data_IF_407347259165
#
_entry.id   IF_407347259165
#
_cell.length_a   1.000
_cell.length_b   1.000
_cell.length_c   1.000
_cell.angle_alpha   90.00
_cell.angle_beta   90.00
_cell.angle_gamma   90.00
#
_symmetry.space_group_name_H-M   'P 1'
#
loop_
_entity.id
_entity.type
_entity.pdbx_description
1 polymer ?
#
# COMPACT_ATOMS: atom_id res chain seq x y z
N UNK A 1 37.81 -9.30 27.99
CA UNK A 1 37.50 -8.45 27.87
C UNK A 1 36.29 -7.92 27.04
N UNK A 2 35.21 -7.82 26.88
CA UNK A 2 33.72 -8.17 25.50
C UNK A 2 33.53 -6.93 25.28
N UNK A 3 34.30 -6.69 24.07
CA UNK A 3 33.97 -5.71 23.06
C UNK A 3 31.90 -5.74 22.45
N UNK A 4 31.41 -4.96 23.52
CA UNK A 4 30.26 -4.78 23.32
C UNK A 4 29.88 -3.92 22.17
N UNK A 5 29.99 -4.09 20.40
CA UNK A 5 29.31 -3.26 19.31
C UNK A 5 28.10 -2.59 19.85
N UNK A 6 28.53 -1.51 19.80
CA UNK A 6 27.17 -0.64 20.18
C UNK A 6 26.25 -0.73 18.37
N UNK A 7 25.41 -1.29 18.38
CA UNK A 7 24.63 -1.39 17.31
C UNK A 7 23.88 -0.30 16.72
N UNK A 8 24.02 0.39 16.39
CA UNK A 8 23.57 1.67 15.74
C UNK A 8 22.00 1.13 15.40
N UNK A 9 20.70 2.03 15.29
CA UNK A 9 19.78 1.34 15.12
C UNK A 9 19.67 1.85 13.52
N UNK A 10 19.21 0.59 12.53
CA UNK A 10 18.96 0.79 11.62
C UNK A 10 17.69 1.85 11.15
N UNK A 11 17.75 2.96 9.66
CA UNK A 11 16.61 3.52 10.10
C UNK A 11 15.62 2.62 8.66
N UNK A 12 15.44 1.35 8.02
CA UNK A 12 15.03 1.01 7.45
C UNK A 12 14.90 -0.43 7.80
N UNK A 13 14.37 -1.19 7.17
CA UNK A 13 13.68 -2.56 7.28
C UNK A 13 13.61 -3.63 6.26
N UNK A 14 14.07 -4.96 6.51
CA UNK A 14 13.80 -5.73 5.45
C UNK A 14 12.28 -6.02 5.12
N UNK A 15 11.62 -5.56 3.93
CA UNK A 15 10.41 -5.74 3.50
C UNK A 15 10.01 -4.24 3.14
N UNK A 16 10.90 -3.53 3.50
CA UNK A 16 10.43 -1.18 2.95
C UNK A 16 11.17 -1.12 1.61
N UNK A 17 9.67 -0.12 1.39
CA UNK A 17 10.05 -0.11 -0.42
C UNK A 17 10.80 1.20 -0.44
N UNK A 18 11.75 1.64 -1.33
CA UNK A 18 12.41 2.39 -0.94
C UNK A 18 13.20 3.52 -2.21
N UNK A 19 13.78 4.11 -2.44
CA UNK A 19 14.44 4.51 -3.25
C UNK A 19 16.19 4.25 -3.23
N UNK A 20 16.62 3.76 -3.70
CA UNK A 20 18.00 3.69 -3.53
C UNK A 20 18.60 4.31 -4.45
N UNK A 21 19.86 4.90 -4.09
CA UNK A 21 21.34 5.74 -5.39
C UNK A 21 22.22 4.32 -4.99
N UNK A 22 21.50 3.54 -6.79
CA UNK A 22 23.08 3.05 -7.16
C UNK A 22 23.59 3.87 -7.99
N UNK A 23 25.15 2.95 -8.39
CA UNK A 23 26.54 3.73 -9.21
C UNK A 23 25.84 3.21 -10.00
N UNK A 24 26.13 4.74 -10.95
CA UNK A 24 25.65 5.47 -12.52
C UNK A 24 24.47 5.35 -12.45
N UNK A 25 23.21 5.00 -11.65
CA UNK A 25 21.90 5.34 -11.78
C UNK A 25 21.64 6.22 -10.52
N UNK A 26 20.28 6.54 -11.41
CA UNK A 26 19.70 7.57 -10.52
C UNK A 26 19.30 6.89 -9.18
N UNK A 27 18.14 7.37 -8.18
CA UNK A 27 17.56 7.23 -7.03
C UNK A 27 16.72 6.18 -7.36
N UNK A 28 16.65 4.94 -7.08
CA UNK A 28 16.05 4.10 -8.34
C UNK A 28 14.87 3.05 -7.39
N UNK A 29 13.90 3.04 -7.84
CA UNK A 29 12.81 1.84 -7.01
C UNK A 29 12.95 0.88 -6.35
N UNK A 30 13.05 -0.07 -5.26
CA UNK A 30 13.92 -1.11 -4.82
C UNK A 30 12.92 -1.50 -3.50
N UNK A 31 13.23 -2.64 -3.42
CA UNK A 31 12.68 -3.32 -1.96
C UNK A 31 13.94 -4.17 -1.27
N UNK A 32 13.81 -3.48 0.09
CA UNK A 32 15.01 -4.13 0.82
C UNK A 32 14.56 -5.38 1.43
N UNK A 33 16.16 -6.15 1.11
CA UNK A 33 15.51 -7.86 1.44
C UNK A 33 15.97 -8.55 2.46
N UNK A 34 17.21 -7.29 3.13
CA UNK A 34 17.74 -7.45 4.14
C UNK A 34 18.70 -6.42 4.84
N UNK A 35 19.43 -6.36 5.62
CA UNK A 35 19.61 -5.08 6.47
C UNK A 35 20.91 -5.70 7.34
N UNK A 36 21.96 -5.55 6.72
CA UNK A 36 23.64 -6.45 7.07
C UNK A 36 23.92 -4.71 8.35
N UNK A 37 24.03 -5.25 9.61
CA UNK A 37 24.46 -4.09 10.49
C UNK A 37 25.90 -4.30 10.89
N UNK A 38 26.46 -5.75 10.26
CA UNK A 38 27.82 -6.02 11.13
C UNK A 38 29.28 -5.29 10.31
N UNK A 39 29.18 -4.41 9.90
CA UNK A 39 30.35 -4.01 8.83
C UNK A 39 30.85 -2.35 9.95
N UNK A 40 32.08 -2.24 9.48
CA UNK A 40 32.78 -0.92 9.94
C UNK A 40 32.48 0.45 9.51
N UNK A 41 31.96 0.28 8.01
CA UNK A 41 31.61 1.20 7.57
C UNK A 41 30.06 1.88 7.61
N UNK A 42 29.33 1.28 8.75
CA UNK A 42 28.12 1.16 9.15
C UNK A 42 27.30 0.45 8.35
N UNK A 43 26.05 0.63 8.11
CA UNK A 43 24.38 -0.02 8.27
C UNK A 43 24.82 -0.13 6.58
N UNK A 44 24.59 -1.42 6.14
CA UNK A 44 24.54 -2.19 4.75
C UNK A 44 23.26 -2.37 4.10
N UNK A 45 22.55 -2.33 3.44
CA UNK A 45 21.06 -2.48 2.85
C UNK A 45 21.33 -3.79 1.53
N UNK A 46 21.20 -4.32 1.86
CA UNK A 46 20.86 -5.53 0.23
C UNK A 46 19.25 -5.03 -0.11
N UNK A 47 19.17 -4.59 -1.27
CA UNK A 47 18.25 -4.09 -2.47
C UNK A 47 17.90 -5.11 -3.44
N UNK A 48 16.54 -4.97 -3.63
CA UNK A 48 16.13 -5.35 -5.01
C UNK A 48 15.77 -4.59 -5.60
N UNK A 49 16.20 -4.26 -7.13
CA UNK A 49 15.71 -3.11 -7.52
C UNK A 49 14.64 -3.40 -8.73
N UNK A 50 13.41 -2.82 -8.42
CA UNK A 50 12.42 -2.85 -9.28
C UNK A 50 12.91 -2.83 -11.35
N UNK A 51 12.17 -3.37 -11.68
CA UNK A 51 12.05 -3.47 -13.26
C UNK A 51 13.24 -4.61 -13.94
N UNK A 52 14.37 -4.24 -13.12
CA UNK A 52 15.71 -5.13 -13.44
C UNK A 52 15.38 -6.46 -12.93
N UNK A 53 14.97 -6.56 -11.76
CA UNK A 53 15.47 -7.45 -10.54
C UNK A 53 16.80 -7.67 -10.11
N UNK A 54 17.30 -6.70 -10.00
CA UNK A 54 18.68 -7.29 -9.94
C UNK A 54 19.27 -6.47 -8.30
N UNK A 55 20.44 -7.57 -7.83
CA UNK A 55 20.51 -6.76 -6.53
C UNK A 55 21.27 -5.75 -6.32
N UNK A 56 21.63 -5.06 -5.12
CA UNK A 56 22.64 -3.81 -4.82
C UNK A 56 22.80 -4.07 -3.64
N UNK A 57 23.96 -3.44 -2.95
CA UNK A 57 24.81 -3.07 -1.83
C UNK A 57 24.34 -1.38 -1.45
N UNK A 58 23.67 -1.26 -0.95
CA UNK A 58 23.22 0.54 -0.21
C UNK A 58 23.71 0.98 0.77
N UNK A 59 24.52 1.77 1.22
CA UNK A 59 24.60 2.54 2.50
C UNK A 59 23.07 3.41 2.97
N UNK A 60 23.12 3.56 3.93
CA UNK A 60 21.49 4.11 4.68
C UNK A 60 21.72 5.76 3.79
N UNK A 61 22.31 6.48 3.86
CA UNK A 61 23.04 7.54 2.94
C UNK A 61 21.96 7.14 1.54
N UNK A 62 22.13 6.61 1.20
CA UNK A 62 21.85 6.19 -0.18
C UNK A 62 19.88 5.67 -0.40
N UNK A 63 19.57 5.50 0.81
CA UNK A 63 18.55 5.34 1.03
C UNK A 63 17.59 6.06 1.31
N UNK A 64 16.70 6.03 0.61
CA UNK A 64 15.10 7.08 1.21
C UNK A 64 13.51 6.54 0.71
N UNK A 65 12.67 6.40 1.48
CA UNK A 65 11.19 6.41 1.62
C UNK A 65 10.54 6.37 0.18
N UNK A 66 10.01 5.03 -0.25
CA UNK A 66 9.81 5.63 -1.50
C UNK A 66 8.60 6.41 -1.31
N UNK A 67 7.18 6.63 -0.94
CA UNK A 67 6.05 6.91 -0.46
C UNK A 67 6.58 8.42 -0.30
N UNK A 68 7.48 8.98 0.21
CA UNK A 68 7.58 10.45 0.67
C UNK A 68 8.18 11.06 -0.37
N UNK A 69 9.37 10.13 -0.91
CA UNK A 69 10.11 11.05 -1.75
C UNK A 69 9.75 10.70 -3.53
N UNK A 70 8.50 9.74 -3.74
CA UNK A 70 7.81 9.81 -4.95
C UNK A 70 7.55 10.92 -5.58
N UNK A 71 7.11 11.76 -5.13
CA UNK A 71 7.55 13.50 -5.70
C UNK A 71 8.41 13.87 -6.68
N UNK A 72 9.64 13.39 -5.73
CA UNK A 72 11.06 14.01 -5.96
C UNK A 72 11.99 13.13 -7.13
N UNK A 73 11.97 11.96 -6.68
CA UNK A 73 12.60 11.09 -7.49
C UNK A 73 11.86 10.05 -8.40
N UNK A 74 10.05 10.31 -8.61
CA UNK A 74 8.98 9.32 -9.05
C UNK A 74 8.80 9.54 -10.54
N UNK A 75 10.13 10.83 -10.75
CA UNK A 75 9.44 11.41 -12.18
C UNK A 75 10.01 10.67 -13.19
N UNK A 76 9.08 10.23 -14.57
CA UNK A 76 9.52 9.25 -15.90
C UNK A 76 10.90 9.87 -16.06
N UNK A 77 12.15 9.29 -17.14
CA UNK A 77 13.21 9.40 -17.01
C UNK A 77 13.33 9.10 -18.64
N UNK A 78 13.75 9.81 -19.58
CA UNK A 78 13.49 9.37 -21.04
C UNK A 78 15.07 8.34 -21.28
N UNK A 79 16.29 8.36 -20.16
CA UNK A 79 17.27 8.11 -20.57
C UNK A 79 17.79 6.56 -19.99
N UNK A 80 16.65 6.08 -19.03
CA UNK A 80 16.95 4.62 -18.60
C UNK A 80 15.72 3.97 -19.28
N UNK A 81 14.98 3.23 -20.13
CA UNK A 81 14.47 2.18 -20.80
C UNK A 81 13.37 1.36 -19.73
N UNK A 82 14.25 0.92 -18.37
CA UNK A 82 13.62 0.64 -17.65
C UNK A 82 13.29 1.19 -16.25
N UNK A 83 13.21 2.23 -16.17
CA UNK A 83 12.73 3.03 -14.95
C UNK A 83 11.49 3.14 -14.71
N UNK A 84 10.49 3.64 -15.80
CA UNK A 84 9.34 3.59 -15.85
C UNK A 84 8.62 2.58 -15.20
N UNK A 85 9.23 1.42 -16.13
CA UNK A 85 8.56 -0.39 -15.53
C UNK A 85 8.60 0.06 -14.02
N UNK A 86 10.03 0.27 -13.58
CA UNK A 86 10.08 0.17 -11.73
C UNK A 86 9.60 0.33 -11.22
N UNK A 87 9.14 1.94 -12.04
CA UNK A 87 7.85 2.51 -11.21
C UNK A 87 6.69 1.83 -10.90
N UNK A 88 5.83 1.37 -11.66
CA UNK A 88 4.94 0.55 -11.83
C UNK A 88 4.90 -0.86 -11.36
N UNK A 89 6.12 -1.43 -11.18
CA UNK A 89 6.09 -2.87 -10.64
C UNK A 89 6.12 -2.15 -8.37
N UNK A 90 7.04 -1.12 -8.44
CA UNK A 90 6.77 -0.72 -7.18
C UNK A 90 5.15 -0.07 -7.01
N UNK A 91 4.68 0.37 -7.46
CA UNK A 91 3.70 0.87 -7.24
C UNK A 91 2.30 -0.29 -7.05
N UNK A 92 2.24 -1.33 -8.21
CA UNK A 92 1.48 -2.56 -7.97
C UNK A 92 2.23 -3.02 -6.52
N UNK A 93 3.47 -3.55 -6.69
CA UNK A 93 3.67 -3.68 -5.08
C UNK A 93 2.91 -3.03 -3.70
N UNK A 94 2.84 -1.61 -4.36
CA UNK A 94 2.10 -1.29 -2.45
C UNK A 94 0.97 -0.66 -2.65
N UNK A 95 0.32 -0.69 -3.69
CA UNK A 95 -1.29 -0.51 -4.07
C UNK A 95 -2.07 -1.72 -3.85
N UNK A 96 -1.66 -2.77 -3.23
CA UNK A 96 -2.60 -3.79 -2.84
C UNK A 96 -2.78 -4.06 -1.70
N UNK A 97 -2.55 -3.85 -0.53
CA UNK A 97 -2.57 -3.43 1.27
C UNK A 97 -3.13 -2.15 2.23
N UNK A 98 -3.23 -0.85 1.35
CA UNK A 98 -3.70 0.16 2.56
C UNK A 98 -4.65 0.68 2.11
N UNK A 99 -4.74 1.78 1.30
CA UNK A 99 -5.93 2.42 0.77
C UNK A 99 -7.29 1.75 1.16
N UNK A 100 -7.60 0.93 0.85
CA UNK A 100 -9.40 -0.19 0.56
C UNK A 100 -9.35 -0.38 2.24
N UNK A 101 -8.33 -1.44 3.33
CA UNK A 101 -8.79 -1.96 4.63
C UNK A 101 -10.36 -0.90 5.70
N UNK A 102 -9.70 0.32 5.50
CA UNK A 102 -10.80 1.19 5.85
C UNK A 102 -12.23 1.02 5.36
N UNK A 103 -12.24 1.19 4.06
CA UNK A 103 -13.29 1.20 3.13
C UNK A 103 -14.21 -0.11 3.17
N UNK A 104 -12.89 -1.12 2.55
CA UNK A 104 -13.75 -2.52 2.81
C UNK A 104 -14.40 -2.94 4.38
N UNK A 105 -13.55 -2.35 5.40
CA UNK A 105 -13.77 -2.77 6.59
C UNK A 105 -15.00 -1.97 7.06
N UNK A 106 -15.29 -0.93 6.43
CA UNK A 106 -16.41 0.31 6.82
C UNK A 106 -18.03 -0.72 5.98
N UNK A 107 -17.53 -0.91 4.35
CA UNK A 107 -18.55 -1.70 3.93
C UNK A 107 -18.81 -3.16 4.53
N UNK A 108 -17.95 -3.89 4.95
CA UNK A 108 -18.48 -5.26 5.40
C UNK A 108 -19.00 -4.84 7.19
N UNK A 109 -19.32 -3.79 7.84
CA UNK A 109 -19.69 -3.35 8.73
C UNK A 109 -21.33 -3.26 8.45
N UNK A 110 -21.29 -2.25 7.46
CA UNK A 110 -22.67 -1.73 6.89
C UNK A 110 -23.42 -3.27 6.70
N UNK A 111 -22.78 -3.84 5.34
CA UNK A 111 -23.77 -5.00 5.28
C UNK A 111 -24.35 -6.08 6.28
N UNK A 112 -22.97 -6.23 7.13
CA UNK A 112 -23.49 -6.96 8.57
C UNK A 112 -24.88 -6.60 9.21
N UNK A 113 -24.95 -5.26 9.54
CA UNK A 113 -25.82 -4.56 9.97
C UNK A 113 -27.69 -4.56 8.99
N UNK A 114 -26.95 -4.12 7.79
CA UNK A 114 -28.01 -4.54 6.74
C UNK A 114 -28.87 -6.21 7.16
N UNK A 115 -27.75 -7.14 6.93
CA UNK A 115 -28.65 -8.67 6.79
C UNK A 115 -28.93 -9.07 8.26
N UNK A 116 -28.74 -7.94 9.23
CA UNK A 116 -29.30 -8.42 10.70
C UNK A 116 -30.17 -7.88 10.73
N UNK A 117 -30.73 -6.36 9.74
CA UNK A 117 -31.93 -5.83 10.10
C UNK A 117 -33.06 -6.97 8.75
N UNK A 118 -32.04 -7.23 8.35
CA UNK A 118 -33.55 -7.64 7.20
C UNK A 118 -33.72 -8.78 7.82
N UNK A 119 -32.95 -10.05 8.36
CA UNK A 119 -33.43 -10.98 9.19
C UNK A 119 -34.71 -10.93 10.01
N UNK A 120 -34.37 -9.38 10.26
CA UNK A 120 -35.27 -9.09 11.87
C UNK A 120 -36.36 -9.04 11.07
N UNK A 121 -36.49 -7.97 10.58
CA UNK A 121 -38.02 -7.49 9.25
C UNK A 121 -38.61 -8.64 9.02
N UNK A 122 -37.91 -10.09 8.13
CA UNK A 122 -38.99 -11.18 7.93
C UNK A 122 -39.70 -11.80 8.83
N UNK A 123 -39.00 -11.50 10.18
CA UNK A 123 -39.49 -12.11 11.34
C UNK A 123 -40.12 -11.53 12.11
N UNK A 124 -41.06 -10.55 11.39
CA UNK A 124 -41.46 -9.54 12.84
C UNK A 124 -43.12 -9.88 11.81
N UNK A 125 -44.13 -10.36 12.68
CA UNK A 125 -45.44 -10.70 12.03
C UNK A 125 -46.11 -9.64 12.10
N UNK A 126 -46.00 -8.30 12.24
CA UNK A 126 -46.86 -7.28 11.25
C UNK A 126 -45.52 -5.74 11.20
N UNK A 127 -45.40 -5.50 9.62
CA UNK A 127 -44.31 -4.65 9.28
C UNK A 127 -44.71 -3.44 9.98
N UNK A 128 -44.36 -2.49 10.37
CA UNK A 128 -44.56 -1.18 10.46
C UNK A 128 -44.65 -0.36 9.33
N UNK A 129 -45.89 0.44 9.08
CA UNK A 129 -46.04 1.04 8.00
C UNK A 129 -44.95 1.13 6.62
N UNK A 130 -45.53 0.10 5.71
CA UNK A 130 -44.76 0.31 4.41
C UNK A 130 -43.90 0.54 3.81
N UNK A 131 -44.41 1.92 3.47
CA UNK A 131 -44.05 2.71 2.38
C UNK A 131 -42.69 3.62 3.47
N UNK A 132 -42.52 3.85 4.42
CA UNK A 132 -41.74 5.06 5.45
C UNK A 132 -40.53 3.78 5.52
N UNK A 133 -40.60 2.31 5.87
CA UNK A 133 -39.34 1.05 5.86
C UNK A 133 -38.99 0.99 4.51
N UNK A 134 -39.76 0.92 3.67
CA UNK A 134 -39.39 0.45 2.33
C UNK A 134 -38.78 2.08 1.92
N UNK A 135 -38.97 2.68 1.71
CA UNK A 135 -37.98 3.97 1.16
C UNK A 135 -37.06 4.03 2.03
N UNK A 136 -37.00 3.82 3.32
CA UNK A 136 -35.72 3.61 4.09
C UNK A 136 -34.80 2.84 3.93
N UNK A 137 -35.11 1.62 3.35
CA UNK A 137 -34.23 0.68 3.12
C UNK A 137 -33.63 0.78 1.84
N UNK A 138 -34.36 1.58 0.40
CA UNK A 138 -34.08 1.88 -0.66
C UNK A 138 -32.99 2.46 -0.82
N UNK A 139 -33.26 3.77 -0.19
CA UNK A 139 -31.78 4.67 0.52
C UNK A 139 -31.02 3.78 0.70
N UNK A 140 -31.05 3.40 1.72
CA UNK A 140 -29.57 2.50 2.32
C UNK A 140 -28.98 1.39 0.78
N UNK A 141 -30.00 0.64 0.43
CA UNK A 141 -29.52 -0.40 -0.52
C UNK A 141 -29.20 1.01 -2.12
N UNK A 142 -29.42 1.97 -2.26
CA UNK A 142 -28.82 3.01 -2.86
C UNK A 142 -27.17 3.23 -2.64
N UNK A 143 -27.20 4.25 -1.10
CA UNK A 143 -26.04 3.97 -0.51
C UNK A 143 -24.65 3.09 -1.25
N UNK A 144 -25.34 1.68 -0.17
CA UNK A 144 -25.05 0.98 -0.38
C UNK A 144 -23.96 0.76 -2.06
N UNK A 145 -24.88 0.65 -3.04
CA UNK A 145 -24.74 0.88 -4.20
C UNK A 145 -23.78 1.98 -4.79
N UNK A 146 -23.96 2.55 -4.81
CA UNK A 146 -23.55 3.90 -4.58
C UNK A 146 -21.72 3.74 -3.96
N UNK A 147 -22.15 2.66 -2.76
CA UNK A 147 -20.33 3.06 -2.32
C UNK A 147 -19.35 1.91 -3.29
N UNK A 148 -20.03 0.70 -3.54
CA UNK A 148 -19.36 -0.43 -4.41
C UNK A 148 -19.14 -0.15 -5.75
N UNK A 149 -20.08 0.69 -5.95
CA UNK A 149 -19.46 1.54 -7.28
C UNK A 149 -18.48 2.27 -7.37
N UNK A 150 -18.53 3.26 -6.43
CA UNK A 150 -17.20 4.20 -5.95
C UNK A 150 -16.25 3.30 -5.86
N UNK A 151 -16.25 2.06 -4.81
CA UNK A 151 -14.71 1.03 -4.63
C UNK A 151 -14.65 0.77 -6.20
N UNK A 152 -15.46 0.30 -7.13
CA UNK A 152 -15.06 -0.14 -8.36
C UNK A 152 -14.69 1.03 -9.21
N UNK A 153 -14.85 2.28 -9.12
CA UNK A 153 -14.06 2.99 -9.73
C UNK A 153 -13.19 3.88 -9.29
N UNK A 154 -12.63 3.40 -7.92
CA UNK A 154 -11.25 3.41 -7.48
C UNK A 154 -10.29 2.50 -7.75
N UNK A 155 -10.72 0.96 -8.74
CA UNK A 155 -9.86 0.32 -9.08
C UNK A 155 -9.79 0.65 -10.76
N UNK A 156 -10.66 1.33 -11.46
CA UNK A 156 -10.37 1.84 -12.97
C UNK A 156 -9.54 3.39 -12.78
N UNK A 157 -9.62 4.01 -11.74
CA UNK A 157 -8.48 5.00 -11.97
C UNK A 157 -7.28 5.19 -11.38
N UNK A 158 -6.70 3.65 -11.75
CA UNK A 158 -5.49 3.49 -11.94
C UNK A 158 -4.45 2.89 -12.75
N UNK A 159 -5.37 2.79 -13.82
CA UNK A 159 -4.82 2.78 -14.95
C UNK A 159 -3.60 4.68 -15.57
#
# INVERSE_FOLDING_TARGET
MSTTAVVKPNKFNAGDKVFAKISDYPYWPALILDVNTGNKDGVLYKVLCYGSYRLALVKEDGICDYIKNKKLYGKPRNTCMSFDSAILDIDASIGCFKKNRKKIHQIYCINKRLNKWLKKAKRAKNPPNQESSEHKLQKKMTQLKTLRIECKMLKLDSE
#
